data_IF_344471633258
#
_entry.id   IF_344471633258
#
_cell.length_a   1.000
_cell.length_b   1.000
_cell.length_c   1.000
_cell.angle_alpha   90.00
_cell.angle_beta   90.00
_cell.angle_gamma   90.00
#
_symmetry.space_group_name_H-M   'P 1'
#
loop_
_entity.id
_entity.type
_entity.pdbx_description
1 polymer ?
#
# COMPACT_ATOMS: atom_id res chain seq x y z
N UNK A 1 15.72 -65.99 77.01
CA UNK A 1 16.69 -65.71 76.43
C UNK A 1 15.92 -64.07 76.52
N UNK A 2 16.07 -63.26 77.24
CA UNK A 2 15.31 -61.48 77.87
C UNK A 2 15.76 -60.88 77.09
N UNK A 3 14.55 -60.18 76.56
CA UNK A 3 14.89 -59.23 75.21
C UNK A 3 15.34 -57.75 75.87
N UNK A 4 16.37 -56.96 75.70
CA UNK A 4 16.68 -55.95 76.36
C UNK A 4 15.89 -54.68 76.38
N UNK A 5 15.50 -54.19 77.50
CA UNK A 5 14.75 -53.61 77.65
C UNK A 5 15.04 -52.01 77.58
N UNK A 6 16.20 -51.88 77.00
CA UNK A 6 16.81 -50.82 76.15
C UNK A 6 16.75 -50.16 75.08
N UNK A 7 16.00 -51.33 74.16
CA UNK A 7 15.11 -51.08 72.89
C UNK A 7 13.37 -51.23 73.11
N UNK A 8 12.85 -51.08 74.00
CA UNK A 8 11.36 -50.55 74.35
C UNK A 8 11.35 -49.07 74.36
N UNK A 9 12.10 -48.29 74.71
CA UNK A 9 12.02 -47.04 75.12
C UNK A 9 12.45 -45.93 74.13
N UNK A 10 12.78 -46.28 73.01
CA UNK A 10 13.39 -45.54 71.37
C UNK A 10 11.41 -45.00 70.79
N UNK A 11 10.26 -45.81 71.05
CA UNK A 11 9.06 -45.44 70.26
C UNK A 11 8.35 -44.50 70.99
N UNK A 12 8.45 -44.13 72.40
CA UNK A 12 7.45 -43.46 73.11
C UNK A 12 7.65 -42.04 73.26
N UNK A 13 7.54 -40.99 72.41
CA UNK A 13 7.43 -39.89 72.57
C UNK A 13 7.58 -39.12 70.90
N UNK A 14 6.28 -38.98 70.13
CA UNK A 14 5.84 -38.43 69.37
C UNK A 14 5.42 -37.09 70.18
N UNK A 15 5.28 -35.79 70.02
CA UNK A 15 4.34 -34.87 70.56
C UNK A 15 3.20 -35.08 70.38
N UNK A 16 2.46 -35.06 70.96
CA UNK A 16 1.22 -34.89 71.16
C UNK A 16 0.57 -33.12 70.51
N UNK A 17 0.11 -33.58 69.34
CA UNK A 17 0.12 -32.18 69.15
C UNK A 17 -1.38 -31.59 69.83
N UNK A 18 -1.50 -30.05 70.19
CA UNK A 18 -2.57 -30.10 70.51
C UNK A 18 -2.98 -29.90 69.27
N UNK A 19 -4.15 -30.31 69.49
CA UNK A 19 -5.28 -29.88 68.44
C UNK A 19 -5.54 -29.00 68.19
N UNK A 20 -5.86 -27.62 68.83
CA UNK A 20 -5.84 -26.33 68.47
C UNK A 20 -5.15 -25.61 67.52
N UNK A 21 -3.85 -25.70 68.26
CA UNK A 21 -2.67 -24.98 67.14
C UNK A 21 -2.37 -25.39 65.91
N UNK A 22 -2.52 -26.93 65.99
CA UNK A 22 -3.08 -27.70 64.27
C UNK A 22 -3.74 -26.87 63.39
N UNK A 23 -5.42 -26.90 64.28
CA UNK A 23 -6.58 -26.21 63.17
C UNK A 23 -6.20 -24.69 62.92
N UNK A 24 -5.47 -23.87 63.96
CA UNK A 24 -5.12 -22.66 63.72
C UNK A 24 -3.99 -22.41 62.19
N UNK A 25 -3.23 -23.20 62.28
CA UNK A 25 -2.18 -23.22 61.06
C UNK A 25 -2.94 -23.54 59.75
N UNK A 26 -3.84 -24.73 59.86
CA UNK A 26 -4.71 -25.00 59.13
C UNK A 26 -5.28 -23.90 58.41
N UNK A 27 -6.11 -23.38 59.26
CA UNK A 27 -6.53 -22.03 58.78
C UNK A 27 -6.06 -21.12 58.39
N UNK A 28 -4.99 -20.65 58.55
CA UNK A 28 -4.14 -19.76 58.45
C UNK A 28 -3.84 -19.47 57.01
N UNK A 29 -3.41 -20.97 56.74
CA UNK A 29 -2.98 -21.80 55.15
C UNK A 29 -4.27 -21.61 53.98
N UNK A 30 -4.98 -21.55 54.87
CA UNK A 30 -6.31 -21.74 54.31
C UNK A 30 -6.61 -20.26 53.94
N UNK A 31 -6.29 -19.15 54.38
CA UNK A 31 -6.66 -17.59 54.49
C UNK A 31 -5.37 -17.36 53.78
N UNK A 32 -4.60 -17.53 53.41
CA UNK A 32 -3.12 -17.32 52.57
C UNK A 32 -3.49 -17.59 51.34
N UNK A 33 -3.95 -19.38 51.17
CA UNK A 33 -4.25 -19.71 49.53
C UNK A 33 -5.74 -18.67 48.89
N UNK A 34 -6.69 -18.70 49.92
CA UNK A 34 -8.07 -17.29 49.22
C UNK A 34 -7.47 -16.28 49.02
N UNK A 35 -6.43 -15.84 49.57
CA UNK A 35 -5.71 -14.42 49.13
C UNK A 35 -5.00 -14.49 48.31
N UNK A 36 -3.66 -15.83 47.71
CA UNK A 36 -3.35 -15.32 46.85
C UNK A 36 -4.16 -15.75 45.67
N UNK A 37 -5.21 -16.54 45.56
CA UNK A 37 -6.33 -16.62 44.61
C UNK A 37 -6.87 -15.39 44.59
N UNK A 38 -7.42 -14.61 45.14
CA UNK A 38 -8.15 -13.15 44.40
C UNK A 38 -7.31 -12.55 44.15
N UNK A 39 -5.67 -12.07 44.45
CA UNK A 39 -4.50 -11.83 43.91
C UNK A 39 -4.41 -12.22 42.41
N UNK A 40 -4.13 -13.44 42.06
CA UNK A 40 -4.07 -14.21 41.38
C UNK A 40 -5.77 -14.22 40.38
N UNK A 41 -6.25 -13.61 40.53
CA UNK A 41 -7.94 -13.37 39.96
C UNK A 41 -7.80 -12.37 38.97
N UNK A 42 -7.13 -11.44 40.45
CA UNK A 42 -7.02 -9.62 40.16
C UNK A 42 -6.24 -9.57 38.87
N UNK A 43 -4.92 -10.18 38.80
CA UNK A 43 -4.26 -10.06 37.68
C UNK A 43 -4.54 -10.43 36.40
N UNK A 44 -4.94 -11.65 36.66
CA UNK A 44 -6.13 -12.50 35.58
C UNK A 44 -6.81 -11.17 34.64
N UNK A 45 -7.94 -10.72 35.05
CA UNK A 45 -8.47 -9.95 34.90
C UNK A 45 -7.72 -8.23 34.28
N UNK A 46 -6.99 -7.77 35.25
CA UNK A 46 -6.29 -7.20 34.93
C UNK A 46 -5.54 -7.36 32.90
N UNK A 47 -5.08 -8.30 33.26
CA UNK A 47 -4.29 -9.04 31.87
C UNK A 47 -5.25 -8.75 30.95
N UNK A 48 -6.15 -10.01 31.08
CA UNK A 48 -7.55 -9.60 29.59
C UNK A 48 -8.00 -8.21 29.50
N UNK A 49 -7.94 -7.27 30.19
CA UNK A 49 -8.28 -5.70 30.09
C UNK A 49 -7.50 -5.17 28.80
N UNK A 50 -6.40 -5.55 29.63
CA UNK A 50 -4.91 -5.29 29.01
C UNK A 50 -5.20 -6.07 27.65
N UNK A 51 -4.98 -7.25 27.37
CA UNK A 51 -5.09 -8.40 25.67
C UNK A 51 -6.20 -7.29 25.09
N UNK A 52 -7.42 -7.44 25.40
CA UNK A 52 -8.39 -6.67 24.94
C UNK A 52 -7.97 -5.65 24.36
N UNK A 53 -7.69 -4.31 24.98
CA UNK A 53 -7.11 -3.24 24.55
C UNK A 53 -6.18 -2.96 23.45
N UNK A 54 -4.96 -3.83 23.59
CA UNK A 54 -3.66 -4.00 22.90
C UNK A 54 -4.46 -4.93 21.12
N UNK A 55 -5.80 -5.89 21.47
CA UNK A 55 -5.76 -6.04 19.99
C UNK A 55 -6.76 -5.23 19.28
N UNK A 56 -7.28 -4.11 19.90
CA UNK A 56 -8.25 -3.16 19.41
C UNK A 56 -7.03 -1.76 18.84
N UNK A 57 -6.21 -1.76 19.57
CA UNK A 57 -4.94 -1.14 18.94
C UNK A 57 -4.38 -2.15 17.82
N UNK A 58 -3.85 -3.28 17.37
CA UNK A 58 -3.20 -3.98 16.54
C UNK A 58 -4.73 -3.87 15.48
N UNK A 59 -5.69 -3.98 15.47
CA UNK A 59 -6.51 -4.00 14.46
C UNK A 59 -6.97 -2.72 14.23
N UNK A 60 -6.77 -1.63 14.75
CA UNK A 60 -6.32 -0.22 14.04
C UNK A 60 -5.31 0.13 13.56
N UNK A 61 -4.04 -0.70 14.04
CA UNK A 61 -2.83 -0.27 13.36
C UNK A 61 -2.98 -0.99 11.74
N UNK A 62 -3.77 -2.47 11.64
CA UNK A 62 -3.82 -3.17 9.99
C UNK A 62 -4.41 -1.87 9.35
N UNK A 63 -5.77 -1.83 9.98
CA UNK A 63 -6.46 -0.78 9.14
C UNK A 63 -5.87 0.52 9.01
N UNK A 64 -5.02 1.07 9.18
CA UNK A 64 -4.43 2.52 8.88
C UNK A 64 -3.29 1.68 7.94
N UNK A 65 -2.51 0.94 8.07
CA UNK A 65 -1.60 0.12 6.94
C UNK A 65 -2.39 -0.10 5.68
N UNK A 66 -3.43 -0.46 5.79
CA UNK A 66 -4.57 -1.19 4.65
C UNK A 66 -4.90 0.26 3.91
N UNK A 67 -5.27 1.50 4.71
CA UNK A 67 -5.45 2.78 4.37
C UNK A 67 -4.45 3.13 3.07
N UNK A 68 -3.29 3.48 4.13
CA UNK A 68 -2.05 3.91 3.06
C UNK A 68 -1.48 3.82 1.98
N UNK A 69 -2.03 1.76 1.69
CA UNK A 69 -1.88 1.09 0.67
C UNK A 69 -2.95 1.44 -0.05
N UNK A 70 -4.19 2.20 -0.16
CA UNK A 70 -4.94 2.80 -0.73
C UNK A 70 -4.81 4.08 -1.43
N UNK A 71 -4.27 4.86 -0.51
CA UNK A 71 -4.03 6.22 -0.97
C UNK A 71 -3.05 6.30 -2.01
N UNK A 72 -1.77 5.37 -1.37
CA UNK A 72 -0.95 5.50 -2.77
C UNK A 72 -1.36 4.85 -4.34
N UNK A 73 -2.28 3.85 -4.30
CA UNK A 73 -2.99 3.66 -5.35
C UNK A 73 -3.55 4.77 -6.05
N UNK A 74 -4.52 5.47 -5.07
CA UNK A 74 -5.81 6.45 -5.60
C UNK A 74 -4.82 7.36 -6.27
N UNK A 75 -3.63 7.95 -5.25
CA UNK A 75 -2.77 9.30 -6.35
C UNK A 75 -2.15 8.43 -7.36
N UNK A 76 -1.51 7.08 -7.63
CA UNK A 76 -1.40 6.86 -8.58
C UNK A 76 -2.44 6.84 -10.10
N UNK A 77 -3.26 6.25 -9.40
CA UNK A 77 -4.43 6.20 -10.22
C UNK A 77 -4.97 8.01 -11.11
N UNK A 78 -5.00 8.36 -9.94
CA UNK A 78 -5.05 10.42 -10.08
C UNK A 78 -4.11 10.74 -11.30
N UNK A 79 -2.90 10.01 -10.92
CA UNK A 79 -1.59 10.17 -12.10
C UNK A 79 -1.75 10.33 -13.26
N UNK A 80 -1.71 8.86 -13.66
CA UNK A 80 -2.06 7.99 -14.27
C UNK A 80 -3.48 8.70 -15.39
N UNK A 81 -4.49 9.07 -14.76
CA UNK A 81 -5.44 9.62 -15.14
C UNK A 81 -5.10 11.34 -15.97
N UNK A 82 -4.70 12.15 -15.08
CA UNK A 82 -3.73 13.97 -15.84
C UNK A 82 -3.01 12.86 -16.75
N UNK A 83 -1.67 11.87 -16.93
CA UNK A 83 -1.00 11.19 -17.86
C UNK A 83 -2.30 11.35 -19.19
N UNK A 84 -2.92 10.60 -19.11
CA UNK A 84 -3.39 9.90 -20.21
C UNK A 84 -4.65 11.26 -20.43
N UNK A 85 -5.00 12.30 -20.07
CA UNK A 85 -5.39 13.24 -20.03
C UNK A 85 -4.78 14.12 -21.32
N UNK A 86 -3.44 14.54 -20.57
CA UNK A 86 -2.52 15.35 -21.48
C UNK A 86 -2.16 14.71 -22.15
N UNK A 87 -1.59 13.23 -22.30
CA UNK A 87 -2.02 12.51 -23.53
C UNK A 87 -2.75 12.79 -25.04
N UNK A 88 -3.65 13.19 -24.50
CA UNK A 88 -5.02 12.92 -25.53
C UNK A 88 -5.07 14.50 -25.62
N UNK A 89 -4.86 15.65 -24.61
CA UNK A 89 -4.52 17.18 -25.64
C UNK A 89 -3.54 17.28 -26.34
N UNK A 90 -2.64 16.38 -26.21
CA UNK A 90 -1.38 16.50 -27.11
C UNK A 90 -1.41 16.44 -28.27
N UNK A 91 -2.22 14.58 -28.33
CA UNK A 91 -2.52 13.91 -29.60
C UNK A 91 -3.60 14.74 -30.23
N UNK A 92 -4.68 15.68 -30.09
CA UNK A 92 -5.33 16.54 -30.54
C UNK A 92 -4.72 18.25 -30.94
N UNK A 93 -3.97 18.31 -30.39
CA UNK A 93 -2.78 19.11 -31.07
C UNK A 93 -2.06 19.11 -32.21
N UNK A 94 -1.48 18.09 -31.99
CA UNK A 94 -0.96 17.14 -33.24
C UNK A 94 -1.59 16.90 -34.66
N UNK A 95 -3.07 16.72 -34.39
CA UNK A 95 -3.66 16.60 -34.92
C UNK A 95 -4.65 17.98 -35.42
N UNK A 96 -4.50 19.32 -34.50
CA UNK A 96 -4.93 20.45 -35.01
C UNK A 96 -3.87 20.95 -36.16
N UNK A 97 -2.55 20.89 -35.73
CA UNK A 97 -1.25 21.20 -36.55
C UNK A 97 -1.14 20.67 -37.79
N UNK A 98 -1.87 19.43 -38.11
CA UNK A 98 -1.44 18.31 -39.40
C UNK A 98 -2.68 19.13 -40.10
N UNK A 99 -3.69 19.44 -39.66
CA UNK A 99 -4.76 19.38 -40.55
C UNK A 99 -4.33 20.83 -40.70
N UNK A 100 -3.61 22.15 -40.15
CA UNK A 100 -3.71 23.22 -40.65
C UNK A 100 -2.48 22.94 -41.49
N UNK A 101 -1.25 22.12 -41.21
CA UNK A 101 -0.53 21.79 -42.44
C UNK A 101 -1.07 21.34 -43.48
N UNK A 102 -1.75 20.28 -43.65
CA UNK A 102 -2.50 20.19 -44.74
C UNK A 102 -3.23 21.04 -45.88
N UNK A 103 -4.30 22.20 -45.09
CA UNK A 103 -4.62 23.14 -45.26
C UNK A 103 -3.93 24.07 -45.80
N UNK A 104 -2.42 24.56 -45.44
CA UNK A 104 -1.54 25.27 -45.41
C UNK A 104 -0.76 25.30 -47.06
N UNK A 105 -0.49 23.76 -47.34
CA UNK A 105 -0.32 23.05 -48.40
C UNK A 105 -0.93 23.22 -49.45
N UNK A 106 -2.22 22.89 -49.32
CA UNK A 106 -3.58 22.70 -50.13
C UNK A 106 -3.14 23.79 -51.35
N UNK A 107 -2.72 22.95 -52.70
CA UNK A 107 -3.02 24.24 -53.76
C UNK A 107 -3.91 24.88 -53.90
N UNK A 108 -5.17 24.54 -53.88
CA UNK A 108 -6.29 24.87 -53.82
C UNK A 108 -6.44 26.07 -52.36
N UNK A 109 -6.01 25.99 -51.70
CA UNK A 109 -6.01 26.91 -50.60
C UNK A 109 -4.92 28.62 -50.83
N UNK A 110 -3.47 27.92 -51.29
CA UNK A 110 -2.72 28.89 -51.72
C UNK A 110 -3.08 29.71 -53.35
N UNK A 111 -4.07 29.10 -54.28
CA UNK A 111 -4.79 29.76 -55.43
C UNK A 111 -5.10 30.86 -55.20
N UNK A 112 -6.37 30.22 -53.85
CA UNK A 112 -7.28 31.41 -53.36
C UNK A 112 -6.42 32.62 -52.30
N UNK A 113 -5.43 32.29 -51.63
CA UNK A 113 -5.36 33.31 -51.18
C UNK A 113 -4.17 34.46 -51.55
N UNK A 114 -3.88 33.36 -53.04
CA UNK A 114 -2.84 34.41 -54.01
C UNK A 114 -3.54 35.21 -54.80
N UNK A 115 -4.86 34.94 -55.43
CA UNK A 115 -6.05 35.59 -56.00
C UNK A 115 -6.25 36.30 -54.80
N UNK A 116 -6.70 36.46 -53.75
CA UNK A 116 -7.58 37.57 -52.91
C UNK A 116 -6.74 38.00 -51.81
N UNK A 117 -5.56 37.93 -51.39
CA UNK A 117 -4.61 38.66 -50.42
C UNK A 117 -3.34 39.19 -51.51
N UNK A 118 -2.79 38.60 -52.26
CA UNK A 118 -1.86 38.99 -53.38
C UNK A 118 -2.18 39.88 -54.37
N UNK A 119 -3.66 39.86 -54.71
CA UNK A 119 -4.01 39.75 -56.10
C UNK A 119 -3.35 39.28 -57.63
N UNK A 120 -2.88 37.94 -56.99
CA UNK A 120 -2.29 37.35 -58.22
C UNK A 120 -3.39 37.03 -59.27
N UNK A 121 -3.24 36.94 -60.78
CA UNK A 121 -3.98 36.45 -61.40
C UNK A 121 -3.56 34.93 -61.64
N UNK A 122 -5.02 33.97 -62.42
CA UNK A 122 -3.87 32.93 -63.35
C UNK A 122 -3.36 33.22 -64.27
N UNK A 123 -2.03 32.03 -64.36
CA UNK A 123 -1.76 32.56 -65.84
C UNK A 123 -2.10 31.97 -66.61
N UNK A 124 -1.65 32.61 -67.97
CA UNK A 124 -2.54 32.16 -69.04
C UNK A 124 -1.68 31.16 -69.68
N UNK A 125 -2.01 30.62 -70.87
CA UNK A 125 -1.90 29.35 -71.46
C UNK A 125 -0.02 29.43 -71.79
N UNK A 126 0.20 30.47 -72.35
CA UNK A 126 1.80 30.64 -73.14
C UNK A 126 2.73 31.24 -72.29
N UNK A 127 2.23 30.99 -70.68
CA UNK A 127 3.05 31.17 -69.32
C UNK A 127 3.25 30.57 -68.68
N UNK A 128 2.69 29.10 -69.24
CA UNK A 128 3.06 27.70 -68.62
C UNK A 128 4.23 26.94 -69.15
N UNK A 129 5.04 26.67 -68.60
CA UNK A 129 6.33 25.64 -69.27
C UNK A 129 5.98 24.93 -68.12
N UNK A 130 6.36 24.07 -69.02
CA UNK A 130 6.13 22.19 -68.34
C UNK A 130 7.74 21.95 -68.53
N UNK A 131 8.63 21.47 -67.19
CA UNK A 131 9.58 20.81 -67.47
C UNK A 131 9.87 19.44 -67.04
N UNK A 132 9.90 18.73 -67.90
CA UNK A 132 10.53 17.53 -67.62
C UNK A 132 11.65 16.80 -66.97
N UNK A 133 11.13 16.14 -66.05
CA UNK A 133 12.42 16.04 -64.62
C UNK A 133 13.47 14.26 -65.05
N UNK A 134 14.27 14.27 -66.12
CA UNK A 134 15.08 13.28 -66.49
C UNK A 134 15.94 13.34 -65.19
N UNK A 135 15.48 12.46 -64.09
CA UNK A 135 16.39 12.72 -63.01
C UNK A 135 16.45 11.54 -61.89
N UNK A 136 15.04 11.04 -61.85
CA UNK A 136 15.05 10.03 -61.15
C UNK A 136 16.07 8.94 -60.56
N UNK A 137 16.62 8.85 -61.05
CA UNK A 137 18.00 7.80 -61.13
C UNK A 137 19.17 7.90 -60.34
N UNK A 138 19.34 8.16 -58.69
CA UNK A 138 20.49 8.44 -58.21
C UNK A 138 20.91 6.76 -58.22
N UNK A 139 21.46 6.00 -58.93
CA UNK A 139 22.32 5.10 -59.18
C UNK A 139 23.95 5.05 -58.51
N UNK A 140 23.94 5.33 -57.33
CA UNK A 140 25.13 5.51 -56.88
C UNK A 140 25.82 4.25 -57.53
N UNK A 141 27.12 4.59 -58.30
CA UNK A 141 28.08 3.78 -58.79
C UNK A 141 29.47 4.60 -58.20
N UNK A 142 29.42 3.39 -56.94
CA UNK A 142 31.02 2.95 -56.65
C UNK A 142 31.65 1.61 -57.35
N UNK A 143 32.37 1.94 -58.20
CA UNK A 143 33.93 1.26 -58.87
C UNK A 143 34.36 1.82 -59.73
#
# INVERSE_FOLDING_TARGET
MLVDKSQLTNYATAPLYDEKTYDEKREEQKRLKREKALKRRKRQKMIFKLTCISSIALFTVVSFFVLKGYSTISETRMNITSLEKRRNELEQTKFSIISELEEAKSSVKISEEAMYKLSMDYPNSDQVVYLSLDGASGKNKHN
#
